data_IF_661555565604
#
_entry.id   IF_661555565604
#
_cell.length_a   1.000
_cell.length_b   1.000
_cell.length_c   1.000
_cell.angle_alpha   90.00
_cell.angle_beta   90.00
_cell.angle_gamma   90.00
#
_symmetry.space_group_name_H-M   'P 1'
#
loop_
_entity.id
_entity.type
_entity.pdbx_description
1 polymer ?
#
# COMPACT_ATOMS: atom_id res chain seq x y z
N UNK A 1 -18.91 -7.25 -6.69
CA UNK A 1 -18.87 -5.77 -5.80
C UNK A 1 -18.06 -6.51 -4.47
N UNK A 2 -16.51 -6.45 -4.55
CA UNK A 2 -15.92 -7.03 -3.19
C UNK A 2 -15.13 -5.38 -2.98
N UNK A 3 -15.37 -5.00 -1.62
CA UNK A 3 -14.69 -3.83 -1.01
C UNK A 3 -13.77 -4.52 0.13
N UNK A 4 -12.34 -4.37 0.60
CA UNK A 4 -11.92 -4.97 1.38
C UNK A 4 -10.97 -4.12 2.47
N UNK A 5 -10.73 -4.45 3.03
CA UNK A 5 -9.78 -3.34 4.29
C UNK A 5 -8.71 -4.39 4.56
N UNK A 6 -7.48 -4.02 4.27
CA UNK A 6 -6.32 -4.67 4.52
C UNK A 6 -5.02 -3.89 5.34
N UNK A 7 -4.82 -4.01 6.44
CA UNK A 7 -4.05 -3.69 7.31
C UNK A 7 -2.80 -3.66 6.44
N UNK A 8 -1.86 -2.44 6.06
CA UNK A 8 -0.48 -1.94 5.35
C UNK A 8 0.51 -1.14 6.26
N UNK A 9 1.54 -2.19 6.41
CA UNK A 9 2.56 -1.38 7.07
C UNK A 9 3.85 -0.78 6.05
N UNK A 10 3.79 0.38 6.83
CA UNK A 10 4.91 0.95 5.97
C UNK A 10 6.36 0.81 6.95
N UNK A 11 7.39 0.26 6.76
CA UNK A 11 8.43 -0.28 6.93
C UNK A 11 10.21 0.67 6.39
N UNK A 12 10.79 0.50 7.38
CA UNK A 12 12.44 1.21 7.39
C UNK A 12 13.32 0.51 6.25
N UNK A 13 13.10 0.07 5.20
CA UNK A 13 14.03 -0.60 4.63
C UNK A 13 13.96 -2.09 4.90
N UNK A 14 13.02 -2.68 5.51
CA UNK A 14 13.43 -3.76 6.13
C UNK A 14 11.73 -4.80 5.96
N UNK A 15 11.01 -4.37 4.62
CA UNK A 15 10.31 -5.39 4.78
C UNK A 15 10.42 -7.17 4.31
N UNK A 16 11.57 -6.96 3.53
CA UNK A 16 11.68 -8.68 3.50
C UNK A 16 11.80 -9.71 4.54
N UNK A 17 12.65 -8.77 5.50
CA UNK A 17 12.83 -9.24 6.84
C UNK A 17 11.83 -9.39 7.38
N UNK A 18 10.70 -8.63 7.66
CA UNK A 18 9.63 -8.43 8.43
C UNK A 18 8.67 -9.89 7.57
N UNK A 19 8.51 -9.73 6.31
CA UNK A 19 8.10 -10.96 5.48
C UNK A 19 8.33 -12.34 6.37
N UNK A 20 10.04 -12.54 6.23
CA UNK A 20 10.57 -13.64 6.62
C UNK A 20 9.75 -14.46 8.30
N UNK A 21 10.04 -13.21 9.06
CA UNK A 21 9.56 -12.98 11.26
C UNK A 21 8.25 -13.17 10.47
N UNK A 22 6.97 -12.76 9.71
CA UNK A 22 5.81 -12.96 9.86
C UNK A 22 5.79 -14.55 8.96
N UNK A 23 6.06 -15.10 7.62
CA UNK A 23 6.59 -16.20 7.60
C UNK A 23 6.28 -17.60 8.79
N UNK A 24 7.39 -17.29 9.51
CA UNK A 24 7.76 -18.18 10.70
C UNK A 24 7.31 -17.71 11.49
N UNK A 25 6.69 -16.77 12.16
CA UNK A 25 5.56 -16.85 13.40
C UNK A 25 4.47 -16.68 13.52
N UNK A 26 3.81 -16.73 12.03
CA UNK A 26 2.05 -16.47 11.98
C UNK A 26 2.00 -18.09 10.91
N UNK A 27 2.73 -18.30 10.71
CA UNK A 27 2.64 -19.01 8.90
C UNK A 27 2.01 -17.73 7.90
N UNK A 28 2.54 -17.04 7.46
CA UNK A 28 2.21 -16.27 7.04
C UNK A 28 2.82 -16.79 5.38
N UNK A 29 1.52 -16.98 4.29
CA UNK A 29 1.75 -17.06 2.83
C UNK A 29 2.10 -15.55 1.39
N UNK A 30 3.11 -15.64 1.06
CA UNK A 30 3.04 -14.73 0.21
C UNK A 30 2.48 -15.01 -0.95
N UNK A 31 1.38 -13.91 -1.08
CA UNK A 31 0.14 -14.13 -2.28
C UNK A 31 0.83 -13.69 -3.60
N UNK A 32 1.61 -12.44 -3.15
CA UNK A 32 2.80 -11.52 -4.03
C UNK A 32 3.68 -10.53 -3.45
N UNK A 33 4.45 -10.10 -4.04
CA UNK A 33 5.88 -9.34 -3.68
C UNK A 33 6.09 -8.57 -4.90
N UNK A 34 6.17 -6.91 -4.87
CA UNK A 34 7.10 -6.46 -5.84
C UNK A 34 7.76 -5.50 -5.35
N UNK A 35 8.90 -5.43 -6.16
CA UNK A 35 10.15 -4.42 -5.80
C UNK A 35 10.18 -3.03 -6.69
N UNK A 36 11.10 -2.26 -6.10
CA UNK A 36 10.14 -1.24 -7.10
C UNK A 36 11.54 -0.91 -8.52
N UNK A 37 12.28 -1.88 -8.27
CA UNK A 37 12.60 -2.63 -9.75
C UNK A 37 11.83 -3.33 -10.71
N UNK A 38 10.94 -3.83 -10.23
CA UNK A 38 9.76 -4.00 -10.87
C UNK A 38 8.63 -3.46 -11.41
N UNK A 39 8.71 -2.44 -11.12
CA UNK A 39 7.66 -1.23 -11.72
C UNK A 39 8.53 -0.66 -13.05
N UNK A 40 7.91 -1.43 -14.01
CA UNK A 40 7.75 -1.27 -15.50
C UNK A 40 7.92 0.99 -15.45
N UNK A 41 9.07 1.30 -16.25
CA UNK A 41 8.50 2.76 -16.51
C UNK A 41 9.37 3.52 -15.60
N UNK A 42 9.21 3.04 -14.24
CA UNK A 42 10.22 4.29 -13.50
C UNK A 42 11.34 3.72 -13.24
N UNK A 43 11.76 2.33 -13.14
CA UNK A 43 12.95 1.59 -12.43
C UNK A 43 14.17 2.06 -13.14
N UNK A 44 14.80 2.23 -14.14
CA UNK A 44 15.71 2.68 -15.00
C UNK A 44 16.01 4.13 -14.28
N UNK A 45 15.20 4.91 -13.55
CA UNK A 45 15.29 6.35 -12.44
C UNK A 45 16.14 5.99 -11.30
N UNK A 46 15.74 4.64 -10.86
CA UNK A 46 16.21 4.15 -9.40
C UNK A 46 17.53 3.85 -9.41
N UNK A 47 17.94 3.99 -7.96
CA UNK A 47 19.36 3.51 -7.80
C UNK A 47 19.03 2.01 -7.38
N UNK A 48 20.16 1.26 -7.90
CA UNK A 48 20.52 -0.16 -7.07
C UNK A 48 19.54 -0.41 -5.63
N UNK A 49 20.04 0.37 -5.05
CA UNK A 49 19.71 0.25 -3.50
C UNK A 49 18.48 0.46 -3.26
N UNK A 50 17.18 1.25 -4.46
CA UNK A 50 15.91 1.29 -4.31
C UNK A 50 15.60 0.37 -4.67
N UNK A 51 15.71 -0.11 -6.27
CA UNK A 51 15.27 -1.32 -7.06
C UNK A 51 15.41 -2.21 -6.19
N UNK A 52 16.09 -2.62 -5.02
CA UNK A 52 15.68 -3.59 -4.51
C UNK A 52 14.71 -4.09 -2.91
N UNK A 53 14.01 -2.46 -2.63
CA UNK A 53 13.24 -2.19 -1.80
C UNK A 53 12.18 -3.24 -2.04
N UNK A 54 10.87 -3.66 -1.27
CA UNK A 54 9.81 -3.92 -1.80
C UNK A 54 8.52 -2.69 -1.57
N UNK A 55 8.12 -2.57 -2.87
CA UNK A 55 7.14 -1.65 -3.11
C UNK A 55 5.90 -2.17 -2.57
N UNK A 56 5.29 -3.24 -3.00
CA UNK A 56 4.72 -3.84 -2.10
C UNK A 56 4.55 -5.42 -2.16
N UNK A 57 3.64 -5.89 -0.79
CA UNK A 57 3.97 -7.00 -0.86
C UNK A 57 2.23 -7.41 -0.10
N UNK A 58 1.54 -8.61 -0.57
CA UNK A 58 0.69 -9.14 0.38
C UNK A 58 0.50 -10.34 0.99
N UNK A 59 0.21 -10.28 1.86
CA UNK A 59 0.82 -11.60 2.78
C UNK A 59 -1.03 -11.97 3.32
N UNK A 60 -0.92 -13.47 3.15
CA UNK A 60 -2.14 -13.82 3.65
C UNK A 60 -1.53 -14.51 4.98
N UNK A 61 -2.66 -14.11 6.18
CA UNK A 61 -2.67 -15.12 7.54
C UNK A 61 -3.69 -15.51 7.88
N UNK A 62 -3.52 -17.01 8.05
CA UNK A 62 -5.08 -17.65 8.06
C UNK A 62 -6.42 -16.69 7.21
N UNK A 63 -7.00 -16.20 7.86
CA UNK A 63 -8.31 -16.00 6.99
C UNK A 63 -8.12 -14.17 6.44
N UNK A 64 -7.12 -14.01 6.94
CA UNK A 64 -6.60 -12.13 6.75
C UNK A 64 -6.00 -11.96 5.60
N UNK A 65 -5.96 -10.43 5.37
CA UNK A 65 -4.69 -10.19 4.23
C UNK A 65 -4.19 -9.44 5.31
N UNK A 66 -2.34 -9.09 5.00
CA UNK A 66 -1.73 -7.74 5.13
C UNK A 66 -0.81 -7.58 3.75
N UNK A 67 -0.63 -6.03 4.05
CA UNK A 67 -0.01 -5.23 3.07
C UNK A 67 1.31 -4.66 3.45
N UNK A 68 2.53 -4.91 3.03
CA UNK A 68 3.74 -4.86 3.71
C UNK A 68 4.35 -3.60 2.40
N UNK A 69 4.90 -2.70 2.31
CA UNK A 69 6.06 -1.90 1.60
C UNK A 69 7.21 -1.76 2.63
N UNK A 70 8.62 -0.88 1.79
CA UNK A 70 9.26 -0.28 2.53
C UNK A 70 9.35 0.85 1.73
N UNK A 71 9.66 2.22 3.03
CA UNK A 71 9.25 3.56 2.42
C UNK A 71 10.86 3.93 1.85
N UNK A 72 11.00 4.55 0.82
CA UNK A 72 11.55 5.30 -0.21
C UNK A 72 12.98 5.88 1.05
N UNK A 73 12.60 6.68 1.60
CA UNK A 73 13.11 7.56 2.22
C UNK A 73 12.76 7.13 3.95
N UNK A 74 13.70 6.74 4.04
CA UNK A 74 13.67 6.45 5.74
C UNK A 74 13.44 6.79 6.64
N UNK A 75 14.36 8.14 6.01
CA UNK A 75 14.12 9.51 7.33
C UNK A 75 13.29 10.55 8.09
N UNK A 76 11.82 9.75 7.02
CA UNK A 76 10.45 10.82 6.91
C UNK A 76 9.62 10.14 7.33
N UNK A 77 9.59 8.61 8.09
CA UNK A 77 8.55 7.67 8.29
C UNK A 77 7.86 8.34 9.49
N UNK A 78 7.19 9.16 9.96
CA UNK A 78 6.45 9.28 10.56
C UNK A 78 5.61 8.25 11.11
N UNK A 79 5.22 8.60 12.57
CA UNK A 79 4.89 7.10 13.61
C UNK A 79 3.39 7.20 12.74
N UNK A 80 2.60 7.95 12.27
CA UNK A 80 1.20 8.03 12.09
C UNK A 80 1.03 7.13 10.72
N UNK A 81 1.89 7.03 10.09
CA UNK A 81 1.97 6.61 9.03
C UNK A 81 2.47 5.10 9.00
N UNK A 82 3.20 4.61 9.94
CA UNK A 82 3.73 3.21 10.19
C UNK A 82 2.97 2.12 9.59
N UNK A 83 1.69 2.32 10.07
CA UNK A 83 0.21 1.39 9.47
C UNK A 83 -0.63 2.24 9.27
N UNK A 84 -1.02 1.82 7.82
CA UNK A 84 -2.37 2.44 6.98
C UNK A 84 -3.23 1.40 6.82
N UNK A 85 -4.46 2.15 6.84
CA UNK A 85 -5.45 0.98 6.21
C UNK A 85 -6.06 1.32 4.44
N UNK A 86 -5.24 -0.03 3.55
CA UNK A 86 -5.53 -0.22 2.05
C UNK A 86 -7.17 -0.33 2.25
N UNK A 87 -7.74 0.18 1.17
CA UNK A 87 -9.24 0.13 1.27
C UNK A 87 -8.99 -0.24 -0.35
N UNK A 88 -9.05 -1.86 -0.95
CA UNK A 88 -9.15 -2.33 -1.99
C UNK A 88 -10.65 -2.11 -2.81
N UNK A 89 -11.00 -1.99 -3.95
CA UNK A 89 -12.74 -2.00 -4.40
C UNK A 89 -12.15 -2.41 -5.90
N UNK A 90 -13.50 -3.00 -7.01
CA UNK A 90 -13.09 -3.34 -8.32
C UNK A 90 -14.04 -2.28 -9.01
N UNK A 91 -14.01 -1.07 -8.97
CA UNK A 91 -15.11 -0.12 -9.37
C UNK A 91 -14.13 1.24 -8.89
N UNK A 92 -13.93 2.14 -9.61
CA UNK A 92 -12.71 3.40 -9.96
C UNK A 92 -14.21 4.58 -9.23
N UNK A 93 -15.31 4.76 -9.52
CA UNK A 93 -16.16 5.40 -8.93
C UNK A 93 -16.43 5.10 -7.51
N UNK A 94 -16.58 3.46 -7.25
CA UNK A 94 -17.08 3.91 -5.89
C UNK A 94 -15.64 3.97 -4.94
N UNK A 95 -14.41 3.91 -5.78
CA UNK A 95 -12.83 4.22 -5.28
C UNK A 95 -13.01 5.37 -4.70
N UNK A 96 -13.63 6.49 -5.57
CA UNK A 96 -13.41 7.89 -6.11
C UNK A 96 -14.13 8.61 -5.08
N UNK A 97 -15.15 7.65 -4.56
CA UNK A 97 -16.79 8.18 -4.21
C UNK A 97 -15.92 8.05 -2.47
N UNK A 98 -15.59 7.01 -1.84
CA UNK A 98 -14.92 6.58 -0.78
C UNK A 98 -13.55 7.68 -0.70
N UNK A 99 -12.57 7.58 -1.14
CA UNK A 99 -11.74 8.85 -0.96
C UNK A 99 -12.09 10.19 -1.08
N UNK A 100 -13.38 10.57 -1.71
CA UNK A 100 -14.12 11.96 -1.87
C UNK A 100 -14.56 11.90 0.02
N UNK A 101 -15.32 10.77 0.29
CA UNK A 101 -15.54 10.86 2.21
C UNK A 101 -14.90 11.19 2.45
N UNK A 102 -13.57 10.38 2.81
CA UNK A 102 -12.31 10.22 3.97
C UNK A 102 -11.72 11.81 3.94
N UNK A 103 -11.71 12.65 2.46
CA UNK A 103 -10.81 13.84 2.63
C UNK A 103 -11.74 15.00 3.26
N UNK A 104 -12.85 14.72 3.74
CA UNK A 104 -14.08 15.53 4.47
C UNK A 104 -13.11 16.19 5.61
N UNK A 105 -12.70 17.36 5.84
CA UNK A 105 -11.90 17.68 7.51
C UNK A 105 -10.97 16.70 7.15
N UNK A 106 -10.15 15.93 6.41
CA UNK A 106 -9.09 15.43 6.34
C UNK A 106 -8.22 16.02 5.94
N UNK A 107 -6.60 15.42 5.37
CA UNK A 107 -5.42 15.87 4.40
C UNK A 107 -5.57 14.98 3.49
N UNK A 108 -5.72 15.23 2.64
CA UNK A 108 -4.98 14.60 0.84
C UNK A 108 -3.75 15.11 1.06
N UNK A 109 -3.19 13.47 1.40
CA UNK A 109 -1.55 13.47 1.06
C UNK A 109 -1.54 13.07 0.01
N UNK A 110 -1.80 12.51 -1.12
CA UNK A 110 -2.05 12.12 -2.63
C UNK A 110 -3.39 12.25 -3.10
N UNK A 111 -3.46 13.12 -4.15
CA UNK A 111 -4.86 13.44 -4.55
C UNK A 111 -5.12 11.89 -5.80
N UNK A 112 -6.49 11.50 -5.72
CA UNK A 112 -6.78 10.40 -6.18
C UNK A 112 -6.56 10.50 -7.52
N UNK A 113 -6.04 9.79 -8.76
CA UNK A 113 -6.23 9.51 -9.58
C UNK A 113 -5.83 8.24 -10.18
N UNK A 114 -5.55 8.46 -11.76
CA UNK A 114 -5.37 6.81 -12.25
C UNK A 114 -3.51 6.73 -12.04
N UNK A 115 -2.78 5.59 -11.90
CA UNK A 115 -1.61 5.34 -11.67
C UNK A 115 -1.24 4.25 -12.82
N UNK A 116 0.18 3.92 -12.57
CA UNK A 116 0.36 2.61 -13.60
C UNK A 116 0.02 1.46 -13.53
N UNK A 117 -0.12 1.27 -11.87
CA UNK A 117 -0.65 -0.12 -11.05
C UNK A 117 -2.19 -0.06 -10.69
N UNK A 118 -2.67 1.07 -11.22
CA UNK A 118 -4.32 1.41 -10.24
C UNK A 118 -5.00 2.45 -11.41
N UNK A 119 -6.07 1.37 -11.99
CA UNK A 119 -7.20 2.90 -12.32
C UNK A 119 -7.50 3.81 -11.70
N UNK A 120 -7.30 4.18 -10.27
CA UNK A 120 -7.25 4.88 -9.37
C UNK A 120 -7.34 4.86 -7.98
N UNK A 121 -6.27 5.43 -7.76
CA UNK A 121 -5.14 5.20 -6.33
C UNK A 121 -4.80 7.19 -5.47
N UNK A 122 -5.25 7.02 -4.41
CA UNK A 122 -5.27 7.89 -3.59
C UNK A 122 -4.88 7.48 -1.78
N UNK A 123 -4.20 8.45 -1.30
CA UNK A 123 -3.66 8.72 -0.10
C UNK A 123 -4.08 9.99 0.60
N UNK A 124 -5.07 9.26 1.97
CA UNK A 124 -5.92 10.04 2.69
C UNK A 124 -5.83 10.15 3.82
N UNK A 125 -5.79 11.31 4.62
CA UNK A 125 -5.38 10.76 6.08
C UNK A 125 -6.98 11.83 6.42
N UNK A 126 -7.87 10.58 7.39
CA UNK A 126 -8.96 11.20 7.66
C UNK A 126 -8.90 12.43 8.81
N UNK A 127 -10.62 12.76 9.06
CA UNK A 127 -10.59 13.52 10.21
C UNK A 127 -10.24 13.75 11.25
N UNK A 128 -10.25 12.09 12.03
CA UNK A 128 -9.75 11.15 12.97
C UNK A 128 -8.31 11.33 12.81
N UNK A 129 -7.22 11.15 11.96
CA UNK A 129 -6.07 10.67 11.82
C UNK A 129 -5.70 9.66 11.74
N UNK A 130 -6.54 8.69 11.16
CA UNK A 130 -6.35 7.66 10.36
C UNK A 130 -5.94 7.99 8.97
N UNK A 131 -4.85 7.23 8.33
CA UNK A 131 -4.41 7.15 6.84
C UNK A 131 -5.15 6.00 6.19
N UNK A 132 -5.56 6.36 5.10
CA UNK A 132 -6.24 4.90 4.13
C UNK A 132 -5.57 5.36 2.92
N UNK A 133 -5.43 4.56 1.93
CA UNK A 133 -4.89 4.23 0.73
C UNK A 133 -5.89 3.45 0.01
N UNK A 134 -6.28 4.16 -0.62
CA UNK A 134 -7.69 3.90 -1.56
C UNK A 134 -7.17 3.37 -2.89
N UNK A 135 -7.35 2.61 -3.43
CA UNK A 135 -6.76 1.55 -4.51
C UNK A 135 -7.65 0.64 -5.35
N UNK A 136 -7.92 0.76 -6.57
CA UNK A 136 -8.77 -0.27 -7.60
C UNK A 136 -7.91 -0.93 -8.03
N UNK A 137 -8.45 -1.94 -7.90
CA UNK A 137 -7.52 -3.45 -8.55
C UNK A 137 -8.02 -3.33 -10.19
N UNK A 138 -6.56 -3.52 -10.85
CA UNK A 138 -7.29 -3.64 -12.06
C UNK A 138 -7.95 -4.80 -12.56
N UNK A 139 -8.93 -5.49 -13.33
CA UNK A 139 -9.71 -6.90 -13.66
C UNK A 139 -8.73 -7.18 -14.75
N UNK A 140 -8.24 -8.71 -14.50
CA UNK A 140 -7.11 -9.25 -15.16
C UNK A 140 -8.74 -9.91 -16.17
#
# INVERSE_FOLDING_TARGET
MTLSLTPFLNLKRNAKEAIEFYEKALGAEVLSMMTYGDMSGMSDTYSDDLKDLVATAKLQIGESALMISDVPDATNVEASKQITIGITTNDVEKSKRIFEALQQDGTVNMPFGEQPFSPGFGDVTDKFGVTFLVYTEIEN
#
